data_IF_353107115787
#
_entry.id   IF_353107115787
#
_cell.length_a   1.000
_cell.length_b   1.000
_cell.length_c   1.000
_cell.angle_alpha   90.00
_cell.angle_beta   90.00
_cell.angle_gamma   90.00
#
_symmetry.space_group_name_H-M   'P 1'
#
loop_
_entity.id
_entity.type
_entity.pdbx_description
1 polymer ?
#
# COMPACT_ATOMS: atom_id res chain seq x y z
N UNK A 1 -18.01 -2.61 20.38
CA UNK A 1 -17.01 -3.80 19.70
C UNK A 1 -16.72 -3.16 18.74
N UNK A 2 -15.15 -3.06 18.90
CA UNK A 2 -14.21 -2.37 17.75
C UNK A 2 -14.08 -3.50 16.56
N UNK A 3 -14.38 -3.02 15.39
CA UNK A 3 -14.05 -3.35 14.35
C UNK A 3 -12.17 -3.83 14.66
N UNK A 4 -12.05 -4.92 13.39
CA UNK A 4 -10.70 -4.80 13.46
C UNK A 4 -10.57 -4.65 12.08
N UNK A 5 -9.56 -3.63 12.13
CA UNK A 5 -9.24 -3.83 10.33
C UNK A 5 -7.91 -4.54 9.67
N UNK A 6 -8.13 -5.11 8.38
CA UNK A 6 -6.64 -5.71 7.99
C UNK A 6 -6.46 -4.78 7.11
N UNK A 7 -5.06 -4.62 7.34
CA UNK A 7 -4.22 -3.96 6.33
C UNK A 7 -3.89 -5.28 5.56
N UNK A 8 -3.05 -4.96 4.14
CA UNK A 8 -2.66 -5.82 2.85
C UNK A 8 -1.20 -5.25 2.95
N UNK A 9 -0.31 -5.76 3.05
CA UNK A 9 1.53 -4.48 3.46
C UNK A 9 1.94 -5.89 2.37
N UNK A 10 2.27 -5.24 1.11
CA UNK A 10 2.95 -5.61 0.13
C UNK A 10 4.80 -5.19 -0.07
N UNK A 11 5.27 -5.71 0.23
CA UNK A 11 6.84 -4.81 0.11
C UNK A 11 7.72 -6.12 -0.13
N UNK A 12 8.75 -5.77 -1.15
CA UNK A 12 9.64 -6.78 -1.21
C UNK A 12 11.19 -6.47 -0.38
N UNK A 13 11.18 -5.30 0.51
CA UNK A 13 11.73 -5.80 2.04
C UNK A 13 11.45 -5.98 2.68
N UNK A 14 12.68 -7.50 2.99
CA UNK A 14 11.81 -8.09 4.47
C UNK A 14 11.64 -7.60 5.53
N UNK A 15 12.71 -6.73 5.70
CA UNK A 15 12.89 -5.60 7.04
C UNK A 15 11.78 -4.68 7.41
N UNK A 16 11.84 -3.79 6.30
CA UNK A 16 10.70 -2.74 6.41
C UNK A 16 9.40 -3.31 6.51
N UNK A 17 9.52 -4.51 5.63
CA UNK A 17 7.99 -5.61 5.73
C UNK A 17 7.53 -5.70 7.21
N UNK A 18 8.83 -6.74 7.81
CA UNK A 18 8.78 -6.82 9.16
C UNK A 18 8.36 -5.90 10.24
N UNK A 19 9.35 -5.01 10.17
CA UNK A 19 9.16 -3.56 10.93
C UNK A 19 7.55 -3.12 10.86
N UNK A 20 7.04 -2.77 9.99
CA UNK A 20 5.17 -2.38 9.87
C UNK A 20 4.39 -3.17 10.35
N UNK A 21 4.78 -3.97 9.48
CA UNK A 21 3.85 -5.35 9.72
C UNK A 21 3.86 -5.41 11.78
N UNK A 22 4.91 -5.62 12.32
CA UNK A 22 5.02 -5.62 14.13
C UNK A 22 4.16 -4.35 14.40
N UNK A 23 4.50 -3.61 14.24
CA UNK A 23 4.03 -1.86 14.80
C UNK A 23 2.21 -2.20 14.63
N UNK A 24 1.94 -2.42 13.43
CA UNK A 24 0.47 -2.14 13.03
C UNK A 24 0.04 -3.34 13.77
N UNK A 25 0.70 -4.23 14.01
CA UNK A 25 -0.02 -5.34 14.55
C UNK A 25 -0.28 -5.20 16.32
N UNK A 26 0.69 -4.65 16.70
CA UNK A 26 1.05 -3.98 18.37
C UNK A 26 -0.44 -3.02 18.19
N UNK A 27 -0.40 -2.15 17.38
CA UNK A 27 -1.84 -1.02 17.18
C UNK A 27 -3.20 -1.89 17.20
N UNK A 28 -3.00 -2.92 16.88
CA UNK A 28 -4.42 -3.86 16.77
C UNK A 28 -4.95 -4.10 15.31
N UNK A 29 -4.09 -3.79 14.34
CA UNK A 29 -4.26 -4.19 13.22
C UNK A 29 -4.38 -5.56 12.57
N UNK A 30 -5.04 -6.22 11.75
CA UNK A 30 -4.79 -7.50 11.17
C UNK A 30 -3.49 -7.11 9.96
N UNK A 31 -2.87 -7.97 9.90
CA UNK A 31 -1.43 -7.59 8.68
C UNK A 31 -1.67 -8.69 8.30
N UNK A 32 -1.77 -8.70 6.66
CA UNK A 32 -1.08 -9.74 5.95
C UNK A 32 -0.11 -8.96 4.74
N UNK A 33 1.02 -9.55 5.16
CA UNK A 33 2.08 -9.24 4.69
C UNK A 33 3.13 -10.30 3.36
N UNK A 34 3.04 -9.68 2.44
CA UNK A 34 3.68 -10.19 1.41
C UNK A 34 4.86 -9.49 0.69
N UNK A 35 5.89 -10.56 0.25
CA UNK A 35 7.02 -10.39 -0.55
C UNK A 35 7.14 -9.74 -1.73
N UNK A 36 5.64 -10.16 -2.73
CA UNK A 36 5.94 -10.12 -4.25
C UNK A 36 4.86 -9.41 -4.60
N UNK A 37 4.62 -9.17 -5.71
CA UNK A 37 3.69 -8.76 -6.07
C UNK A 37 2.71 -9.75 -6.57
N UNK A 38 3.40 -11.24 -6.85
CA UNK A 38 2.54 -12.11 -6.97
C UNK A 38 1.91 -12.65 -6.17
N UNK A 39 2.63 -12.70 -4.54
CA UNK A 39 2.19 -13.18 -3.91
C UNK A 39 0.72 -12.08 -3.48
N UNK A 40 0.83 -10.76 -3.25
CA UNK A 40 -0.38 -10.03 -3.21
C UNK A 40 -1.21 -10.35 -4.17
N UNK A 41 -0.97 -10.47 -5.44
CA UNK A 41 -2.30 -10.76 -6.46
C UNK A 41 -3.06 -12.23 -6.03
N UNK A 42 -2.56 -13.04 -5.24
CA UNK A 42 -3.19 -14.11 -4.76
C UNK A 42 -3.82 -13.63 -3.46
N UNK A 43 -3.30 -13.00 -2.72
CA UNK A 43 -4.50 -12.41 -1.54
C UNK A 43 -5.64 -11.66 -1.85
N UNK A 44 -5.62 -10.72 -2.87
CA UNK A 44 -6.64 -10.00 -3.45
C UNK A 44 -7.77 -11.08 -4.33
N UNK A 45 -6.95 -12.26 -4.91
CA UNK A 45 -8.30 -12.93 -5.48
C UNK A 45 -8.90 -13.42 -4.33
N UNK A 46 -8.22 -13.46 -3.11
CA UNK A 46 -9.06 -14.30 -2.06
C UNK A 46 -9.74 -13.74 -0.74
N UNK A 47 -9.25 -12.25 -0.69
CA UNK A 47 -10.09 -11.86 0.24
C UNK A 47 -9.88 -10.64 0.56
N UNK A 48 -10.78 -9.53 0.69
CA UNK A 48 -11.04 -7.95 0.86
C UNK A 48 -10.10 -7.23 1.84
N UNK A 49 -9.23 -6.96 1.61
CA UNK A 49 -8.79 -6.02 2.94
C UNK A 49 -9.55 -4.88 2.73
N UNK A 50 -9.37 -4.13 4.26
CA UNK A 50 -10.00 -3.33 4.28
C UNK A 50 -9.38 -1.85 3.98
N UNK A 51 -7.88 -1.99 3.84
CA UNK A 51 -6.83 -0.85 3.45
C UNK A 51 -5.52 -1.71 2.85
N UNK A 52 -5.00 -1.01 1.85
CA UNK A 52 -4.21 -1.74 1.25
C UNK A 52 -2.78 -0.75 1.20
N UNK A 53 -1.57 -1.07 1.58
CA UNK A 53 -0.26 -0.71 1.44
C UNK A 53 0.77 -1.07 0.41
N UNK A 54 1.14 -0.78 -0.72
CA UNK A 54 2.17 -1.51 -1.49
C UNK A 54 3.57 -0.46 -1.96
N UNK A 55 4.17 -1.35 -1.62
CA UNK A 55 5.60 -0.75 -2.24
C UNK A 55 5.78 -0.61 -3.82
N UNK A 56 5.88 0.52 -4.47
CA UNK A 56 5.74 0.98 -5.71
C UNK A 56 6.63 0.30 -6.46
N UNK A 57 7.60 -0.24 -6.02
CA UNK A 57 8.76 -1.15 -7.30
C UNK A 57 9.00 -2.24 -6.66
N UNK A 58 8.86 -3.48 -6.85
CA UNK A 58 9.07 -5.12 -6.38
C UNK A 58 9.54 -5.63 -7.57
N UNK A 59 8.73 -6.66 -8.28
CA UNK A 59 9.77 -7.17 -9.17
C UNK A 59 9.63 -6.42 -10.55
N UNK A 60 9.39 -5.57 -10.80
CA UNK A 60 9.01 -4.58 -11.71
C UNK A 60 8.99 -3.07 -10.84
N UNK A 61 8.75 -1.99 -11.99
CA UNK A 61 9.11 -0.56 -11.61
C UNK A 61 7.73 -0.43 -11.34
N UNK A 62 6.88 -0.82 -11.54
CA UNK A 62 5.47 -0.06 -12.19
C UNK A 62 4.22 -1.51 -10.98
N UNK A 63 5.38 -2.53 -10.03
CA UNK A 63 4.10 -3.43 -9.14
C UNK A 63 3.50 -2.84 -8.26
N UNK A 64 3.69 -1.47 -7.61
CA UNK A 64 2.50 -0.58 -6.99
C UNK A 64 1.33 -0.26 -7.58
N UNK A 65 1.67 0.03 -9.08
CA UNK A 65 0.90 0.44 -9.80
C UNK A 65 -0.32 -0.78 -10.43
N UNK A 66 0.35 -1.78 -10.24
CA UNK A 66 -0.57 -2.73 -11.30
C UNK A 66 -1.21 -3.66 -10.15
N UNK A 67 -0.86 -3.60 -9.34
CA UNK A 67 -1.93 -4.13 -7.45
C UNK A 67 -2.68 -2.63 -7.28
N UNK A 68 -2.25 -2.17 -7.32
CA UNK A 68 -3.41 -0.86 -6.78
C UNK A 68 -4.58 -0.86 -8.02
N UNK A 69 -4.84 -1.07 -9.15
CA UNK A 69 -5.48 -1.39 -10.28
C UNK A 69 -6.66 -2.18 -10.11
N UNK A 70 -5.53 -3.50 -9.84
CA UNK A 70 -5.87 -4.84 -9.83
C UNK A 70 -6.88 -5.16 -8.55
N UNK A 71 -6.66 -4.06 -7.18
CA UNK A 71 -7.22 -4.58 -6.18
C UNK A 71 -8.32 -2.95 -6.60
N UNK A 72 -8.69 -1.72 -7.21
CA UNK A 72 -9.59 -1.35 -7.08
C UNK A 72 -10.63 -1.74 -8.19
N UNK A 73 -10.08 -2.51 -9.19
CA UNK A 73 -10.78 -3.20 -10.06
C UNK A 73 -11.86 -3.72 -9.19
N UNK A 74 -11.18 -4.92 -8.58
CA UNK A 74 -12.28 -5.72 -7.50
C UNK A 74 -13.37 -5.19 -6.34
N UNK A 75 -12.31 -4.52 -5.70
CA UNK A 75 -12.85 -3.80 -4.32
C UNK A 75 -12.86 -1.79 -4.26
N UNK A 76 -13.65 -1.64 -5.35
CA UNK A 76 -12.97 -0.05 -5.49
C UNK A 76 -13.07 1.06 -4.45
N UNK A 77 -13.43 0.79 -3.40
CA UNK A 77 -13.71 1.28 -2.21
C UNK A 77 -12.59 0.89 -1.16
N UNK A 78 -12.05 0.31 -1.50
CA UNK A 78 -10.44 0.02 -0.76
C UNK A 78 -9.80 1.12 -0.94
N UNK A 79 -9.40 1.70 0.12
CA UNK A 79 -8.32 2.69 0.18
C UNK A 79 -6.69 2.20 -0.09
N UNK A 80 -5.52 2.86 -0.95
CA UNK A 80 -4.41 2.11 -1.45
C UNK A 80 -3.50 3.14 -1.37
N UNK A 81 -2.71 3.02 -0.22
CA UNK A 81 -1.19 3.55 -0.37
C UNK A 81 -0.23 3.03 -0.94
N UNK A 82 0.26 3.81 -1.49
CA UNK A 82 1.54 3.45 -2.58
C UNK A 82 3.13 4.38 -1.99
N UNK A 83 3.62 3.36 -1.07
CA UNK A 83 4.79 3.39 -1.11
C UNK A 83 6.06 4.10 -1.76
N UNK A 84 6.55 5.07 -1.77
CA UNK A 84 7.96 4.90 -2.80
C UNK A 84 9.08 5.83 -2.11
N UNK A 85 10.09 4.88 -2.23
CA UNK A 85 11.60 5.30 -1.96
C UNK A 85 11.83 6.47 -3.28
N UNK A 86 11.23 7.61 -2.94
CA UNK A 86 11.13 8.53 -4.06
C UNK A 86 12.80 9.78 -3.49
N UNK A 87 13.50 9.62 -4.34
CA UNK A 87 14.96 9.98 -4.41
C UNK A 87 14.77 11.91 -4.93
N UNK A 88 15.38 12.22 -4.01
CA UNK A 88 15.15 13.95 -4.29
C UNK A 88 15.72 14.29 -5.86
N UNK A 89 16.93 13.42 -6.07
CA UNK A 89 17.76 13.85 -7.28
C UNK A 89 16.70 13.59 -8.36
N UNK A 90 16.03 12.75 -8.47
CA UNK A 90 15.23 12.66 -9.30
C UNK A 90 13.48 13.25 -9.46
N UNK A 91 12.93 13.74 -8.65
CA UNK A 91 11.91 14.49 -8.18
C UNK A 91 10.93 13.72 -9.01
N UNK A 92 10.76 12.56 -9.31
CA UNK A 92 9.70 12.02 -9.99
C UNK A 92 8.38 11.42 -8.98
N UNK A 93 7.37 12.03 -9.92
CA UNK A 93 6.20 11.08 -8.68
C UNK A 93 5.71 10.26 -10.31
N UNK A 94 6.46 9.97 -10.67
CA UNK A 94 6.00 8.30 -11.36
C UNK A 94 4.57 8.86 -11.96
N UNK A 95 4.58 9.60 -12.70
CA UNK A 95 3.38 9.92 -13.65
C UNK A 95 2.34 10.23 -12.87
N UNK A 96 2.35 11.11 -11.87
CA UNK A 96 1.47 11.76 -11.04
C UNK A 96 1.26 13.11 -11.84
N UNK A 97 2.23 13.60 -12.81
CA UNK A 97 2.11 14.77 -13.06
C UNK A 97 0.98 14.41 -14.35
N UNK A 98 1.52 13.45 -15.06
CA UNK A 98 0.50 13.36 -16.30
C UNK A 98 -1.06 12.60 -16.30
N UNK A 99 -2.13 13.15 -17.04
CA UNK A 99 -3.26 13.08 -16.93
C UNK A 99 -3.74 11.44 -16.96
N UNK A 100 -2.91 11.28 -17.55
CA UNK A 100 -3.25 9.68 -18.45
C UNK A 100 -2.80 8.89 -17.76
N UNK A 101 -1.93 8.71 -16.84
CA UNK A 101 -1.43 7.88 -15.79
C UNK A 101 -2.31 7.93 -14.70
N UNK A 102 -3.03 8.92 -14.22
CA UNK A 102 -3.84 9.49 -13.57
C UNK A 102 -5.26 8.40 -13.46
N UNK A 103 -5.53 8.41 -14.56
CA UNK A 103 -7.02 7.57 -14.79
C UNK A 103 -7.09 6.48 -14.83
N UNK A 104 -5.79 5.59 -14.40
CA UNK A 104 -6.00 4.24 -13.79
C UNK A 104 -5.30 3.70 -12.99
N UNK A 105 -4.46 4.72 -12.53
CA UNK A 105 -4.07 4.98 -10.90
C UNK A 105 -4.71 5.70 -9.55
N UNK A 106 -5.57 4.42 -9.44
CA UNK A 106 -6.32 5.19 -8.14
C UNK A 106 -5.61 5.06 -6.86
N UNK A 107 -4.55 4.71 -6.72
CA UNK A 107 -4.01 5.36 -4.92
C UNK A 107 -4.84 6.43 -4.79
N UNK A 108 -4.92 6.33 -3.30
CA UNK A 108 -5.39 7.60 -2.13
C UNK A 108 -4.73 8.10 -1.93
N UNK A 109 -3.31 7.59 -1.63
CA UNK A 109 -2.02 8.56 -0.82
C UNK A 109 -0.85 7.76 -1.16
N UNK A 110 -0.26 8.95 -1.99
CA UNK A 110 1.52 8.09 -2.12
C UNK A 110 2.48 8.65 -1.09
N UNK A 111 3.14 7.88 -0.49
CA UNK A 111 3.71 7.76 0.69
C UNK A 111 5.37 7.34 0.97
N UNK A 112 6.08 8.47 1.32
CA UNK A 112 7.59 8.46 1.22
C UNK A 112 7.55 6.80 2.26
N UNK A 113 8.95 6.12 1.50
CA UNK A 113 8.73 5.08 2.68
C UNK A 113 9.25 5.27 4.23
N UNK A 114 10.27 6.32 3.60
CA UNK A 114 11.29 7.18 4.90
C UNK A 114 10.27 7.27 6.39
N UNK A 115 9.00 7.52 6.10
CA UNK A 115 7.51 7.87 7.63
C UNK A 115 8.07 6.62 8.11
N UNK A 116 8.10 7.48 9.06
CA UNK A 116 7.86 6.37 10.77
C UNK A 116 6.08 5.37 10.46
N UNK A 117 6.44 4.67 11.15
CA UNK A 117 5.39 3.80 11.36
C UNK A 117 3.91 4.27 11.99
N UNK A 118 4.60 5.12 12.53
CA UNK A 118 3.49 6.31 13.72
C UNK A 118 3.07 6.97 12.86
N UNK A 119 3.65 7.60 11.57
CA UNK A 119 3.14 8.42 10.39
C UNK A 119 2.29 7.72 9.64
N UNK A 120 2.40 6.20 8.84
CA UNK A 120 1.90 5.23 8.15
C UNK A 120 0.19 4.90 8.63
N UNK A 121 0.15 4.90 10.25
CA UNK A 121 -1.06 4.07 10.89
C UNK A 121 -1.58 5.80 11.03
N UNK A 122 -1.49 6.91 10.98
CA UNK A 122 -2.18 8.15 11.21
C UNK A 122 -2.63 8.33 9.93
N UNK A 123 -2.34 7.78 8.84
CA UNK A 123 -2.63 7.91 7.24
C UNK A 123 -3.95 6.85 6.97
N UNK A 124 -3.87 5.82 7.65
CA UNK A 124 -4.56 4.70 7.89
C UNK A 124 -5.62 4.80 8.24
N UNK A 125 -5.79 5.59 9.67
CA UNK A 125 -6.80 5.96 10.51
C UNK A 125 -7.41 6.98 9.55
N UNK A 126 -7.10 7.55 8.82
CA UNK A 126 -7.42 8.71 7.72
C UNK A 126 -8.69 8.12 6.82
N UNK A 127 -7.95 7.07 6.09
CA UNK A 127 -8.74 6.76 4.98
C UNK A 127 -9.34 5.88 5.32
N UNK A 128 -9.30 5.37 6.39
CA UNK A 128 -10.37 4.35 6.87
C UNK A 128 -11.19 5.32 7.62
N UNK A 129 -11.34 6.16 7.85
CA UNK A 129 -11.91 7.25 9.03
C UNK A 129 -12.50 6.92 10.29
N UNK A 130 -11.38 6.52 10.80
CA UNK A 130 -11.03 6.09 12.31
C UNK A 130 -10.73 6.79 13.05
#
# INVERSE_FOLDING_TARGET
MSKIYTVLLADDDPDYLFQVAFFLRKAGYEVVAVESQAEAEQVIAKMKPDIAVFDLMMESDDSGFILCYKLKRRYPEVPVILATAVSRETGITFGLNSGQDRDWIRADLYLEKGVRPEQLELEIKKLLKI
#
